data_IF_263084624698
#
_entry.id   IF_263084624698
#
_cell.length_a   1.000
_cell.length_b   1.000
_cell.length_c   1.000
_cell.angle_alpha   90.00
_cell.angle_beta   90.00
_cell.angle_gamma   90.00
#
_symmetry.space_group_name_H-M   'P 1'
#
loop_
_entity.id
_entity.type
_entity.pdbx_description
1 polymer ?
#
# COMPACT_ATOMS: atom_id res chain seq x y z
N UNK A 1 33.64 4.60 -19.22
CA UNK A 1 33.41 3.51 -19.54
C UNK A 1 33.91 3.14 -21.16
N UNK A 2 35.16 2.36 -20.53
CA UNK A 2 36.26 1.87 -21.14
C UNK A 2 35.46 0.67 -22.43
N UNK A 3 34.55 0.13 -21.56
CA UNK A 3 33.88 -1.21 -22.24
C UNK A 3 32.58 -0.85 -23.21
N UNK A 4 32.54 0.30 -23.27
CA UNK A 4 31.91 -0.16 -24.42
C UNK A 4 31.60 1.17 -25.29
N UNK A 5 31.13 1.22 -26.39
CA UNK A 5 31.58 1.61 -27.32
C UNK A 5 30.22 3.27 -27.53
N UNK A 6 30.27 4.24 -26.73
CA UNK A 6 29.29 5.28 -27.06
C UNK A 6 29.94 6.61 -27.54
N UNK A 7 28.92 7.16 -27.88
CA UNK A 7 29.36 8.91 -28.71
C UNK A 7 29.44 9.62 -27.70
N UNK A 8 30.67 10.11 -27.59
CA UNK A 8 31.01 10.98 -26.51
C UNK A 8 30.60 12.15 -26.43
N UNK A 9 29.43 12.68 -26.98
CA UNK A 9 28.35 13.97 -27.32
C UNK A 9 27.61 12.88 -26.58
N UNK A 10 27.14 11.90 -26.42
CA UNK A 10 25.98 11.19 -25.41
C UNK A 10 26.64 11.72 -24.25
N UNK A 11 28.20 10.82 -23.58
CA UNK A 11 28.17 10.72 -22.63
C UNK A 11 28.53 12.50 -21.91
N UNK A 12 28.82 13.04 -22.73
CA UNK A 12 28.55 14.73 -22.06
C UNK A 12 27.08 15.28 -21.77
N UNK A 13 26.45 15.04 -22.98
CA UNK A 13 25.16 15.33 -22.68
C UNK A 13 24.40 14.49 -21.42
N UNK A 14 24.77 12.95 -21.05
CA UNK A 14 24.45 12.36 -19.46
C UNK A 14 25.10 13.03 -18.60
N UNK A 15 26.41 13.34 -18.53
CA UNK A 15 26.80 14.02 -17.17
C UNK A 15 26.04 15.59 -17.08
N UNK A 16 26.19 16.29 -17.85
CA UNK A 16 25.19 17.70 -17.97
C UNK A 16 23.95 17.27 -17.04
N UNK A 17 23.13 16.14 -17.57
CA UNK A 17 21.78 16.07 -17.13
C UNK A 17 22.27 15.74 -15.73
N UNK A 18 22.97 14.28 -15.48
CA UNK A 18 22.90 14.29 -13.68
C UNK A 18 23.66 15.67 -13.01
N UNK A 19 24.40 16.17 -13.56
CA UNK A 19 24.72 17.68 -12.91
C UNK A 19 23.79 18.63 -12.53
N UNK A 20 22.61 18.18 -14.13
CA UNK A 20 21.30 19.48 -13.13
C UNK A 20 20.49 18.58 -12.52
N UNK A 21 20.14 17.18 -12.48
CA UNK A 21 19.52 16.63 -11.58
C UNK A 21 19.83 16.49 -10.40
N UNK A 22 21.52 16.75 -9.68
CA UNK A 22 22.25 16.70 -8.61
C UNK A 22 21.65 16.73 -7.40
N UNK A 23 21.07 17.68 -6.92
CA UNK A 23 20.36 18.15 -5.80
C UNK A 23 19.18 17.22 -5.45
N UNK A 24 18.43 17.13 -6.64
CA UNK A 24 17.15 16.16 -6.25
C UNK A 24 17.49 14.60 -6.21
N UNK A 25 18.55 14.14 -6.58
CA UNK A 25 19.62 12.79 -6.10
C UNK A 25 19.92 13.02 -4.60
N UNK A 26 20.47 14.29 -4.48
CA UNK A 26 20.67 14.17 -2.96
C UNK A 26 19.53 13.76 -1.83
N UNK A 27 18.63 14.75 -2.65
CA UNK A 27 16.94 14.28 -1.82
C UNK A 27 16.67 12.92 -1.67
N UNK A 28 16.70 12.31 -2.82
CA UNK A 28 16.60 10.80 -2.93
C UNK A 28 17.30 9.85 -2.17
N UNK A 29 18.51 10.36 -2.10
CA UNK A 29 19.60 9.63 -1.32
C UNK A 29 19.29 9.66 0.38
N UNK A 30 19.29 10.86 0.45
CA UNK A 30 19.06 10.93 1.96
C UNK A 30 17.44 10.09 2.72
N UNK A 31 16.36 10.06 1.99
CA UNK A 31 15.24 9.40 2.29
C UNK A 31 15.58 8.14 1.68
N UNK A 32 15.85 7.66 1.00
CA UNK A 32 16.51 6.47 1.02
C UNK A 32 17.55 5.65 1.88
N UNK A 33 18.70 6.25 2.41
CA UNK A 33 18.86 6.04 3.91
C UNK A 33 18.31 6.20 4.69
N UNK A 34 17.34 6.74 5.34
CA UNK A 34 16.56 7.29 6.11
C UNK A 34 15.05 5.58 5.97
N UNK A 35 15.18 5.52 4.90
CA UNK A 35 13.78 4.25 4.60
C UNK A 35 14.75 2.95 4.85
N UNK A 36 16.10 2.85 4.11
CA UNK A 36 16.99 1.79 4.18
C UNK A 36 17.61 1.54 6.02
N UNK A 37 17.49 2.25 6.66
CA UNK A 37 17.53 2.15 8.24
C UNK A 37 16.63 1.92 9.14
N UNK A 38 15.22 2.56 8.43
CA UNK A 38 13.83 1.99 9.25
C UNK A 38 13.60 0.58 8.84
N UNK A 39 13.97 0.30 7.75
CA UNK A 39 13.85 -1.48 7.40
C UNK A 39 14.79 -2.63 8.11
N UNK A 40 16.32 -2.19 7.85
CA UNK A 40 17.09 -2.47 8.61
C UNK A 40 16.98 -2.84 10.08
N UNK A 41 16.58 -1.75 10.97
CA UNK A 41 15.88 -1.86 12.10
C UNK A 41 15.05 -3.10 12.76
N UNK A 42 14.10 -2.82 11.40
CA UNK A 42 12.60 -3.41 11.78
C UNK A 42 13.42 -4.87 11.57
N UNK A 43 14.26 -5.15 11.04
CA UNK A 43 14.31 -6.83 10.71
C UNK A 43 15.58 -7.12 11.75
N UNK A 44 16.13 -6.11 12.57
CA UNK A 44 16.95 -6.71 13.88
C UNK A 44 16.21 -6.80 14.89
N UNK A 45 15.57 -5.92 14.79
CA UNK A 45 14.25 -6.07 15.84
C UNK A 45 13.23 -7.08 16.45
N UNK A 46 13.16 -7.44 15.47
CA UNK A 46 12.22 -8.66 14.51
C UNK A 46 12.97 -10.02 14.89
N UNK A 47 14.56 -9.66 14.72
CA UNK A 47 15.28 -10.90 15.00
C UNK A 47 15.18 -11.74 14.03
N UNK A 48 15.40 -11.22 12.69
CA UNK A 48 15.15 -11.97 11.21
C UNK A 48 16.28 -13.04 11.43
N UNK A 49 16.16 -14.15 10.79
CA UNK A 49 17.38 -14.70 10.62
C UNK A 49 17.16 -15.66 9.27
N UNK A 50 18.16 -16.44 8.81
CA UNK A 50 18.10 -17.52 7.49
C UNK A 50 16.80 -18.22 7.93
N UNK A 51 16.31 -18.87 9.00
CA UNK A 51 15.76 -19.57 8.84
C UNK A 51 14.09 -19.02 8.73
N UNK A 52 14.00 -18.31 9.01
CA UNK A 52 13.03 -17.16 8.09
C UNK A 52 12.36 -16.95 7.26
N UNK A 53 13.80 -17.46 5.95
CA UNK A 53 13.81 -17.16 4.81
C UNK A 53 13.35 -18.12 4.21
N UNK A 54 13.06 -19.49 4.70
CA UNK A 54 12.70 -20.94 4.25
C UNK A 54 11.35 -20.68 4.13
N UNK A 55 10.74 -21.22 3.23
CA UNK A 55 8.89 -21.32 3.20
C UNK A 55 8.99 -22.99 3.88
N UNK A 56 6.98 -23.28 3.53
CA UNK A 56 6.52 -24.43 4.42
C UNK A 56 5.69 -24.17 3.14
N UNK A 57 5.11 -25.88 3.23
CA UNK A 57 4.33 -26.49 2.22
C UNK A 57 2.90 -26.67 3.38
N UNK A 58 2.03 -27.37 2.01
CA UNK A 58 0.95 -28.04 3.16
C UNK A 58 0.01 -26.73 3.68
N UNK A 59 -0.54 -26.98 4.81
CA UNK A 59 -1.37 -25.78 5.85
C UNK A 59 -0.58 -24.91 6.13
N UNK A 60 0.67 -24.64 6.02
CA UNK A 60 1.78 -23.46 6.59
C UNK A 60 1.40 -23.52 7.64
N UNK A 61 0.88 -23.95 8.80
CA UNK A 61 0.32 -23.60 9.84
C UNK A 61 2.11 -23.69 10.81
N UNK A 62 2.13 -22.21 11.67
CA UNK A 62 3.52 -22.46 12.02
C UNK A 62 4.57 -21.75 11.14
N UNK A 63 4.50 -21.15 9.83
CA UNK A 63 5.38 -20.72 8.97
C UNK A 63 5.76 -19.55 9.78
N UNK A 64 6.55 -19.49 10.33
CA UNK A 64 7.52 -18.46 11.22
C UNK A 64 8.22 -17.42 10.39
N UNK A 65 8.35 -17.72 9.12
CA UNK A 65 9.03 -16.81 7.87
C UNK A 65 8.23 -15.73 7.59
N UNK A 66 6.54 -16.45 7.25
CA UNK A 66 5.37 -15.84 7.50
C UNK A 66 4.89 -14.73 8.60
N UNK A 67 4.93 -15.12 9.08
CA UNK A 67 4.57 -14.41 10.64
C UNK A 67 5.73 -13.52 11.09
N UNK A 68 7.28 -13.57 10.74
CA UNK A 68 7.98 -12.53 11.12
C UNK A 68 8.13 -11.22 10.00
N UNK A 69 7.64 -11.97 8.86
CA UNK A 69 7.35 -10.66 7.39
C UNK A 69 6.09 -10.19 8.57
N UNK A 70 5.13 -10.24 8.24
CA UNK A 70 4.29 -9.60 8.60
C UNK A 70 4.58 -8.95 10.21
N UNK A 71 5.36 -9.09 10.95
CA UNK A 71 5.63 -8.00 12.27
C UNK A 71 6.99 -6.49 11.50
N UNK A 72 7.84 -7.65 10.68
CA UNK A 72 8.46 -6.17 9.95
C UNK A 72 8.31 -5.57 9.40
N UNK A 73 6.67 -5.81 8.58
CA UNK A 73 5.76 -5.06 8.00
C UNK A 73 5.15 -3.58 8.69
N UNK A 74 4.84 -4.64 9.86
CA UNK A 74 3.85 -3.58 10.57
C UNK A 74 4.65 -2.78 11.58
N UNK A 75 6.21 -3.03 12.13
CA UNK A 75 6.92 -2.02 12.27
C UNK A 75 7.20 -0.90 11.59
N UNK A 76 7.59 -1.63 10.53
CA UNK A 76 8.25 -0.64 9.40
C UNK A 76 7.03 0.54 8.83
N UNK A 77 6.02 -0.02 8.89
CA UNK A 77 4.48 1.33 8.53
C UNK A 77 3.68 1.55 10.09
N UNK A 78 4.48 1.40 11.16
CA UNK A 78 3.85 2.37 12.68
C UNK A 78 2.49 1.14 12.52
N UNK A 79 1.95 0.22 12.31
CA UNK A 79 0.93 -0.26 12.63
C UNK A 79 0.64 -1.34 13.78
N UNK A 80 -0.25 -1.88 14.12
CA UNK A 80 -1.33 -3.06 14.62
C UNK A 80 -0.19 -4.46 14.18
N UNK A 81 -0.96 -4.55 12.91
CA UNK A 81 -0.38 -5.63 12.53
C UNK A 81 0.01 -5.46 10.71
N UNK A 82 0.01 -6.42 10.20
CA UNK A 82 0.17 -6.28 8.74
C UNK A 82 -0.03 -7.85 7.92
N UNK A 83 -0.62 -8.52 6.97
CA UNK A 83 -0.84 -8.89 6.47
C UNK A 83 0.14 -9.26 4.89
N UNK A 84 0.67 -9.67 5.09
CA UNK A 84 1.76 -9.63 3.88
C UNK A 84 1.62 -11.18 2.83
N UNK A 85 1.67 -11.68 2.06
CA UNK A 85 1.58 -12.77 1.08
C UNK A 85 2.15 -12.22 -0.64
N UNK A 86 2.46 -13.67 -0.88
CA UNK A 86 2.56 -14.02 -1.84
C UNK A 86 1.02 -14.45 -2.85
N UNK A 87 0.24 -15.24 -2.08
CA UNK A 87 -0.98 -15.23 -2.50
C UNK A 87 -2.02 -14.08 -3.52
N UNK A 88 -1.49 -13.17 -2.84
CA UNK A 88 -1.96 -11.56 -3.03
C UNK A 88 -1.78 -11.65 -4.52
N UNK A 89 -1.91 -11.77 -5.80
CA UNK A 89 -1.59 -11.75 -7.30
C UNK A 89 -1.45 -10.29 -7.24
N UNK A 90 -1.73 -9.41 -6.95
CA UNK A 90 -1.10 -7.91 -7.48
C UNK A 90 -1.72 -6.96 -6.43
N UNK A 91 -1.82 -6.12 -6.63
CA UNK A 91 -2.08 -4.99 -5.28
C UNK A 91 -3.91 -4.84 -5.37
N UNK A 92 -4.64 -5.11 -7.00
CA UNK A 92 -5.70 -4.97 -7.23
C UNK A 92 -6.65 -5.97 -5.82
N UNK A 93 -5.78 -7.33 -6.01
CA UNK A 93 -6.64 -8.30 -5.45
C UNK A 93 -6.29 -7.99 -4.01
N UNK A 94 -5.29 -7.09 -3.55
CA UNK A 94 -4.95 -6.97 -2.11
C UNK A 94 -5.87 -5.66 -1.61
N UNK A 95 -6.22 -5.06 -2.72
CA UNK A 95 -7.25 -3.84 -2.47
C UNK A 95 -8.25 -4.48 -2.69
N UNK A 96 -9.09 -5.37 -3.34
CA UNK A 96 -10.31 -5.70 -3.24
C UNK A 96 -10.70 -7.03 -1.85
N UNK A 97 -9.08 -7.61 -1.63
CA UNK A 97 -9.29 -8.37 -0.53
C UNK A 97 -9.61 -7.13 0.80
N UNK A 98 -9.52 -6.15 0.78
CA UNK A 98 -9.41 -5.05 2.02
C UNK A 98 -10.65 -4.60 1.79
N UNK A 99 -11.30 -4.00 0.97
CA UNK A 99 -12.68 -3.49 0.66
C UNK A 99 -13.70 -4.85 0.73
N UNK A 100 -13.40 -5.98 0.72
CA UNK A 100 -14.73 -7.24 0.69
C UNK A 100 -14.52 -7.23 2.40
N UNK A 101 -13.09 -7.07 2.96
CA UNK A 101 -12.90 -7.65 4.23
C UNK A 101 -13.77 -6.75 5.36
N UNK A 102 -13.73 -5.27 4.96
CA UNK A 102 -14.13 -3.93 6.11
C UNK A 102 -15.75 -4.00 5.37
N UNK A 103 -16.27 -3.98 4.28
CA UNK A 103 -17.49 -3.61 3.63
C UNK A 103 -18.50 -4.75 3.92
N UNK A 104 -19.98 -4.16 4.42
CA UNK A 104 -20.72 -5.24 4.31
C UNK A 104 -21.81 -4.72 3.28
N UNK A 105 -23.11 -4.94 3.32
CA UNK A 105 -24.21 -4.71 2.30
C UNK A 105 -24.83 -3.40 3.47
N UNK A 106 -25.16 -2.29 2.55
CA UNK A 106 -26.10 -1.21 2.79
C UNK A 106 -24.24 -0.27 3.81
N UNK A 107 -23.45 -0.57 3.62
CA UNK A 107 -22.05 -0.01 4.00
C UNK A 107 -22.01 1.34 3.19
N UNK A 108 -21.30 2.52 2.94
CA UNK A 108 -20.91 3.28 2.33
C UNK A 108 -19.47 3.32 1.92
N UNK A 109 -18.55 2.90 0.74
CA UNK A 109 -17.77 3.42 0.44
C UNK A 109 -17.60 4.91 -0.48
N UNK A 110 -16.97 5.64 0.11
CA UNK A 110 -16.61 7.15 -0.13
C UNK A 110 -15.23 7.23 -0.75
N UNK A 111 -14.87 7.20 -1.71
CA UNK A 111 -13.33 8.03 -1.90
C UNK A 111 -13.60 9.12 -2.38
N UNK A 112 -12.04 9.62 -1.83
CA UNK A 112 -12.20 10.71 -1.76
C UNK A 112 -11.42 11.92 -2.25
N UNK A 113 -10.54 10.84 -3.74
CA UNK A 113 -9.88 11.61 -4.23
C UNK A 113 -10.09 11.43 -5.68
N UNK A 114 -11.45 10.94 -5.79
CA UNK A 114 -11.71 10.96 -7.40
C UNK A 114 -12.32 9.67 -7.45
N UNK A 115 -12.52 9.22 -9.13
CA UNK A 115 -12.64 7.72 -8.74
C UNK A 115 -11.48 7.11 -9.11
N UNK A 116 -11.22 6.08 -8.40
CA UNK A 116 -9.89 4.82 -8.22
C UNK A 116 -9.59 4.24 -9.88
N UNK A 117 -8.60 4.03 -10.00
CA UNK A 117 -8.39 3.76 -11.33
C UNK A 117 -9.10 2.47 -11.41
N UNK A 118 -9.19 2.11 -13.02
CA UNK A 118 -10.10 1.58 -13.91
C UNK A 118 -10.05 0.13 -13.43
N UNK A 119 -9.54 -0.63 -12.71
CA UNK A 119 -9.27 -2.33 -12.58
C UNK A 119 -9.79 -2.10 -10.90
N UNK A 120 -10.01 -1.49 -9.91
CA UNK A 120 -10.29 -1.72 -8.88
C UNK A 120 -11.93 -0.79 -9.36
N UNK A 121 -12.66 0.29 -10.05
CA UNK A 121 -13.81 0.54 -10.39
C UNK A 121 -14.11 -0.85 -10.44
N UNK A 122 -13.79 -1.04 -11.68
CA UNK A 122 -14.65 -3.05 -12.19
C UNK A 122 -14.55 -3.83 -10.80
N UNK A 123 -14.27 -3.79 -9.80
CA UNK A 123 -14.01 -4.53 -8.60
C UNK A 123 -15.47 -4.16 -7.09
N UNK A 124 -15.29 -2.18 -7.80
CA UNK A 124 -16.60 -1.78 -6.49
C UNK A 124 -17.90 -1.78 -7.52
N UNK A 125 -17.80 -1.33 -8.87
CA UNK A 125 -19.34 -1.23 -9.99
C UNK A 125 -19.36 -1.99 -10.76
N UNK A 126 -18.36 -2.86 -11.28
CA UNK A 126 -18.67 -4.12 -11.99
C UNK A 126 -20.09 -4.65 -12.10
N UNK A 127 -20.67 -5.01 -13.09
CA UNK A 127 -21.58 -5.35 -13.60
C UNK A 127 -21.37 -7.02 -13.97
N UNK A 128 -22.49 -8.49 -13.03
CA UNK A 128 -22.40 -9.60 -13.11
C UNK A 128 -21.08 -10.24 -13.28
N UNK A 129 -20.22 -9.88 -12.13
CA UNK A 129 -18.66 -10.39 -11.73
C UNK A 129 -18.54 -10.63 -9.83
N UNK A 130 -20.12 -9.68 -9.47
CA UNK A 130 -19.93 -10.17 -8.08
C UNK A 130 -18.94 -9.04 -7.28
N UNK A 131 -19.25 -7.65 -7.48
CA UNK A 131 -18.54 -6.36 -7.29
C UNK A 131 -19.25 -6.32 -5.97
N UNK A 132 -18.54 -5.36 -4.98
CA UNK A 132 -19.27 -4.28 -4.21
C UNK A 132 -20.87 -3.91 -4.40
N UNK A 133 -21.23 -3.20 -5.07
CA UNK A 133 -22.35 -2.89 -5.37
C UNK A 133 -23.26 -4.08 -5.71
N UNK A 134 -22.94 -5.16 -6.41
CA UNK A 134 -23.91 -6.20 -6.24
C UNK A 134 -24.19 -6.87 -5.13
N UNK A 135 -22.75 -7.21 -3.94
CA UNK A 135 -23.08 -7.40 -2.89
C UNK A 135 -23.68 -6.00 -2.24
N UNK A 136 -24.28 -5.02 -2.51
CA UNK A 136 -25.81 -4.21 -1.79
C UNK A 136 -24.44 -3.29 -1.26
N UNK A 137 -23.12 -2.92 -1.48
CA UNK A 137 -22.41 -1.72 -0.59
C UNK A 137 -22.67 -0.36 -1.68
N UNK A 138 -23.05 0.63 -1.13
CA UNK A 138 -23.23 1.75 -1.64
C UNK A 138 -21.72 2.11 -2.31
N UNK A 139 -21.71 2.99 -3.12
CA UNK A 139 -20.61 3.81 -2.93
C UNK A 139 -20.43 5.38 -3.62
N UNK A 140 -19.70 6.24 -3.41
CA UNK A 140 -19.96 7.51 -3.34
C UNK A 140 -18.66 8.14 -3.96
N UNK A 141 -18.46 9.48 -4.53
CA UNK A 141 -16.97 9.94 -4.65
C UNK A 141 -17.01 11.25 -4.74
N UNK A 142 -16.10 12.01 -4.07
CA UNK A 142 -15.80 14.12 -4.17
C UNK A 142 -14.49 13.35 -5.01
N UNK A 143 -14.83 14.60 -6.16
CA UNK A 143 -13.31 14.35 -6.88
C UNK A 143 -12.22 15.56 -6.32
N UNK A 144 -11.14 15.75 -7.25
CA UNK A 144 -10.25 16.76 -6.79
C UNK A 144 -10.59 17.85 -7.25
N UNK A 145 -10.00 18.92 -6.57
CA UNK A 145 -10.68 20.12 -7.76
C UNK A 145 -9.54 20.59 -9.10
N UNK A 146 -9.87 21.35 -9.91
CA UNK A 146 -9.34 21.41 -10.90
C UNK A 146 -7.82 21.88 -10.94
N UNK A 147 -7.24 22.23 -9.55
CA UNK A 147 -5.75 22.10 -9.80
C UNK A 147 -5.13 21.04 -8.83
N UNK A 148 -6.03 20.01 -8.89
CA UNK A 148 -5.47 18.49 -8.47
C UNK A 148 -5.47 18.50 -6.69
N UNK A 149 -5.98 19.22 -6.13
CA UNK A 149 -6.36 19.16 -4.80
C UNK A 149 -7.21 19.16 -4.17
N UNK A 150 -7.00 18.04 -2.80
CA UNK A 150 -8.30 17.60 -2.34
C UNK A 150 -9.59 18.90 -1.83
N UNK A 151 -10.64 18.19 -2.34
CA UNK A 151 -11.71 18.93 -2.01
C UNK A 151 -12.70 19.16 -0.71
N UNK A 152 -11.44 19.22 0.32
CA UNK A 152 -12.26 19.21 1.80
C UNK A 152 -13.20 19.62 2.15
N UNK A 153 -13.79 20.78 1.83
CA UNK A 153 -15.21 20.72 2.00
C UNK A 153 -16.10 20.32 1.38
N UNK A 154 -16.22 19.43 0.34
CA UNK A 154 -16.76 18.96 -0.30
C UNK A 154 -16.70 17.09 0.22
N UNK A 155 -15.30 17.01 0.56
CA UNK A 155 -15.17 15.65 1.59
C UNK A 155 -15.91 15.44 2.41
N UNK A 156 -16.08 16.78 3.55
CA UNK A 156 -16.95 16.76 4.95
C UNK A 156 -18.46 16.83 4.68
N UNK A 157 -18.51 17.51 3.46
CA UNK A 157 -20.30 17.33 3.28
C UNK A 157 -20.48 15.96 3.00
N UNK A 158 -19.82 15.04 2.37
CA UNK A 158 -19.84 13.64 1.65
C UNK A 158 -19.92 12.96 2.79
N UNK A 159 -19.17 12.93 3.70
CA UNK A 159 -18.55 12.54 5.43
C UNK A 159 -20.44 12.44 6.26
N UNK A 160 -20.50 14.14 6.02
CA UNK A 160 -21.81 14.02 6.93
C UNK A 160 -22.92 12.86 6.32
N UNK A 161 -23.21 12.39 5.12
CA UNK A 161 -23.91 11.92 4.97
C UNK A 161 -23.95 10.60 5.26
N UNK A 162 -23.02 9.99 5.85
CA UNK A 162 -22.38 8.44 6.51
C UNK A 162 -21.70 8.20 5.38
N UNK A 163 -20.35 7.56 5.66
CA UNK A 163 -19.36 6.31 5.04
C UNK A 163 -19.09 5.41 6.52
N UNK A 164 -19.30 4.52 5.87
CA UNK A 164 -18.10 3.02 6.59
C UNK A 164 -16.53 3.57 6.39
N UNK A 165 -16.21 3.55 5.24
CA UNK A 165 -14.80 3.71 4.81
C UNK A 165 -14.44 4.89 3.49
N UNK A 166 -13.50 5.81 4.15
CA UNK A 166 -12.92 6.73 3.36
C UNK A 166 -11.78 6.16 2.56
N UNK A 167 -12.01 6.05 1.47
CA UNK A 167 -10.78 5.57 0.50
C UNK A 167 -9.98 6.53 -0.22
N UNK A 168 -8.71 6.58 -0.24
CA UNK A 168 -7.40 7.36 -0.56
C UNK A 168 -6.61 6.77 -1.23
N UNK A 169 -6.70 7.06 -2.83
CA UNK A 169 -5.54 6.72 -3.92
C UNK A 169 -4.23 7.85 -3.89
N UNK A 170 -3.41 7.12 -3.60
CA UNK A 170 -1.99 8.05 -3.42
C UNK A 170 -1.68 8.37 -4.52
N UNK A 171 -1.51 7.65 -5.15
CA UNK A 171 -0.77 7.62 -6.66
C UNK A 171 -1.79 8.42 -7.69
N UNK A 172 -1.16 8.74 -8.82
CA UNK A 172 -1.94 9.75 -9.81
C UNK A 172 -2.36 8.92 -10.84
N UNK A 173 -2.21 7.52 -10.38
CA UNK A 173 -2.40 6.50 -11.65
C UNK A 173 -2.14 6.96 -12.75
N UNK A 174 -2.88 6.91 -13.91
CA UNK A 174 -2.97 7.25 -15.00
C UNK A 174 -3.39 9.15 -15.64
N UNK A 175 -3.75 9.96 -14.60
CA UNK A 175 -4.15 11.59 -14.68
C UNK A 175 -2.94 11.98 -14.26
N UNK A 176 -2.80 13.04 -15.23
CA UNK A 176 -1.87 14.12 -15.15
C UNK A 176 -1.37 15.07 -13.42
N UNK A 177 -2.34 15.14 -12.98
CA UNK A 177 -2.10 15.18 -11.14
C UNK A 177 -1.03 14.77 -10.49
N UNK A 178 -0.57 15.59 -9.40
CA UNK A 178 0.64 14.71 -8.93
C UNK A 178 -0.12 13.99 -7.68
N UNK A 179 1.42 13.12 -7.82
CA UNK A 179 0.88 12.06 -6.65
C UNK A 179 0.62 12.50 -4.93
N UNK A 180 -0.35 12.34 -3.97
CA UNK A 180 -0.60 12.98 -2.64
C UNK A 180 0.82 12.59 -1.86
N UNK A 181 1.33 13.73 -1.79
CA UNK A 181 2.25 13.93 -0.39
C UNK A 181 1.45 13.16 1.15
N UNK A 182 1.96 12.85 1.80
CA UNK A 182 1.91 12.54 3.14
C UNK A 182 0.92 13.82 4.31
N UNK A 183 1.01 14.84 3.97
CA UNK A 183 0.61 16.37 4.27
C UNK A 183 -0.39 16.31 3.56
N UNK A 184 -0.65 15.85 2.63
CA UNK A 184 -1.84 16.09 1.86
C UNK A 184 -2.70 14.85 2.78
N UNK A 185 -2.61 13.57 2.32
CA UNK A 185 -3.06 12.68 3.31
C UNK A 185 -3.93 12.88 4.38
N UNK A 186 -2.91 13.30 5.32
CA UNK A 186 -2.86 14.00 6.62
C UNK A 186 -4.12 15.26 6.50
N UNK A 187 -4.43 16.05 5.73
CA UNK A 187 -5.62 17.10 5.55
C UNK A 187 -7.05 16.22 5.31
N UNK A 188 -6.67 15.80 4.41
CA UNK A 188 -8.11 14.54 4.40
C UNK A 188 -8.18 13.77 5.38
N UNK A 189 -7.27 13.01 6.06
CA UNK A 189 -8.35 12.71 7.35
C UNK A 189 -8.39 13.49 8.20
N UNK A 190 -8.21 14.36 8.41
CA UNK A 190 -8.13 15.28 9.66
C UNK A 190 -9.77 15.84 9.06
N UNK A 191 -9.94 16.13 7.71
CA UNK A 191 -11.26 16.97 7.16
C UNK A 191 -11.88 15.69 7.35
N UNK A 192 -12.01 14.36 7.07
CA UNK A 192 -12.56 13.03 7.07
C UNK A 192 -13.24 13.11 8.87
N UNK A 193 -12.08 12.51 9.76
CA UNK A 193 -12.34 12.78 11.04
C UNK A 193 -13.09 13.68 11.87
N UNK A 194 -13.45 14.70 11.54
CA UNK A 194 -13.72 16.23 11.43
C UNK A 194 -14.82 15.89 12.31
N UNK A 195 -15.26 15.03 11.18
CA UNK A 195 -17.05 14.71 10.81
C UNK A 195 -17.62 13.90 11.27
N UNK A 196 -16.72 12.48 10.79
CA UNK A 196 -16.86 11.33 11.34
C UNK A 196 -15.38 10.81 12.13
N UNK A 197 -15.58 10.35 13.48
CA UNK A 197 -14.34 9.91 13.94
C UNK A 197 -14.35 8.22 13.42
N UNK A 198 -15.65 7.40 13.30
CA UNK A 198 -15.50 6.52 12.95
C UNK A 198 -15.68 5.78 11.68
N UNK A 199 -15.45 6.83 10.58
CA UNK A 199 -14.70 6.19 9.60
C UNK A 199 -13.71 5.78 9.37
N UNK A 200 -13.23 4.60 8.37
CA UNK A 200 -12.40 3.85 8.47
C UNK A 200 -11.55 4.29 7.62
N UNK A 201 -10.27 4.54 7.59
CA UNK A 201 -9.30 5.66 6.42
C UNK A 201 -8.24 4.49 5.73
N UNK A 202 -8.69 4.58 4.32
CA UNK A 202 -7.75 3.37 3.65
C UNK A 202 -7.15 3.94 2.90
N UNK A 203 -6.17 3.60 2.30
CA UNK A 203 -5.20 4.73 1.57
C UNK A 203 -4.34 3.11 0.89
N UNK A 204 -4.88 3.21 -0.62
CA UNK A 204 -4.16 2.51 -1.48
C UNK A 204 -2.95 3.54 -1.42
N UNK A 205 -1.28 2.74 -0.81
CA UNK A 205 -0.37 3.41 -1.06
C UNK A 205 0.84 2.77 -2.13
N UNK A 206 0.01 2.26 -3.12
CA UNK A 206 0.63 1.68 -4.17
C UNK A 206 1.46 2.92 -4.71
N UNK A 207 2.90 2.56 -5.43
CA UNK A 207 3.75 3.44 -5.75
C UNK A 207 4.07 4.60 -4.69
N UNK A 208 3.47 4.85 -3.49
CA UNK A 208 3.76 5.91 -2.32
C UNK A 208 4.77 5.52 -1.32
N UNK A 209 4.87 3.70 -1.13
CA UNK A 209 5.89 3.63 -0.51
C UNK A 209 7.10 3.82 -0.33
N UNK A 210 7.92 4.31 1.26
CA UNK A 210 9.13 4.82 1.04
C UNK A 210 9.65 6.22 -0.01
N UNK A 211 8.34 6.59 -0.70
CA UNK A 211 9.02 7.99 -1.37
C UNK A 211 9.14 9.11 -0.01
N UNK A 212 8.72 9.12 0.68
CA UNK A 212 8.83 10.40 2.08
C UNK A 212 8.93 9.40 3.16
N UNK A 213 9.80 9.87 4.35
CA UNK A 213 9.98 9.34 5.62
C UNK A 213 8.89 8.89 6.62
N UNK A 214 7.64 9.48 5.99
CA UNK A 214 6.66 8.88 6.62
C UNK A 214 5.61 8.42 5.93
N UNK A 215 4.83 7.61 6.63
CA UNK A 215 3.79 6.78 5.70
C UNK A 215 2.29 7.21 6.00
N UNK A 216 1.20 6.80 5.43
CA UNK A 216 -0.12 7.06 5.82
C UNK A 216 -0.60 7.21 6.95
N UNK A 217 -0.50 6.13 7.54
CA UNK A 217 -0.37 5.15 8.97
C UNK A 217 -0.03 6.46 10.04
N UNK A 218 1.39 6.81 9.99
CA UNK A 218 1.62 8.20 10.58
C UNK A 218 1.21 9.57 10.81
N UNK A 219 0.02 9.37 9.72
CA UNK A 219 -0.77 10.76 9.82
C UNK A 219 -2.51 9.92 9.85
N UNK A 220 -2.77 8.92 10.48
CA UNK A 220 -3.79 8.86 10.32
C UNK A 220 -4.65 7.35 9.99
N UNK A 221 -4.00 6.81 8.72
CA UNK A 221 -4.67 5.65 8.22
C UNK A 221 -5.15 4.90 9.01
N UNK A 222 -5.78 4.04 9.10
CA UNK A 222 -6.51 3.40 9.85
C UNK A 222 -5.60 1.67 9.23
N UNK A 223 -5.61 1.35 7.23
CA UNK A 223 -5.47 0.81 6.29
C UNK A 223 -4.54 0.99 5.75
N UNK A 224 -3.38 1.15 5.02
CA UNK A 224 -2.85 0.62 4.24
C UNK A 224 -2.56 -0.44 3.23
N UNK A 225 -2.87 -0.40 2.25
CA UNK A 225 -2.51 -1.11 0.83
C UNK A 225 -1.72 -1.08 -0.25
N UNK A 226 -1.11 -2.23 -0.35
CA UNK A 226 -0.09 -2.22 -1.64
C UNK A 226 0.47 -3.39 -2.18
N UNK A 227 1.24 -3.07 -3.22
CA UNK A 227 1.84 -4.56 -4.11
C UNK A 227 2.86 -4.78 -4.15
N UNK A 228 3.89 -6.24 -3.87
CA UNK A 228 5.18 -6.51 -3.76
C UNK A 228 5.73 -6.21 -5.38
N UNK A 229 5.14 -6.40 -6.37
CA UNK A 229 5.42 -5.84 -7.47
C UNK A 229 5.93 -4.65 -7.98
N UNK A 230 5.50 -3.98 -6.80
CA UNK A 230 6.16 -2.42 -7.10
C UNK A 230 7.31 -2.03 -6.07
N UNK A 231 7.15 -0.87 -5.82
CA UNK A 231 8.09 -0.04 -4.46
C UNK A 231 8.46 -1.33 -3.59
N UNK A 232 8.07 -1.55 -3.09
CA UNK A 232 8.20 -2.65 -1.97
C UNK A 232 9.16 -3.63 -2.20
N UNK A 233 8.81 -3.91 -3.10
CA UNK A 233 9.29 -5.48 -3.63
C UNK A 233 10.39 -5.49 -4.71
N UNK A 234 10.97 -4.21 -4.57
CA UNK A 234 12.29 -3.66 -5.68
C UNK A 234 12.78 -4.59 -6.55
N UNK A 235 11.80 -5.43 -7.57
CA UNK A 235 12.13 -5.99 -8.60
C UNK A 235 12.26 -7.76 -8.12
N UNK A 236 12.34 -7.77 -6.70
CA UNK A 236 12.84 -9.03 -6.27
C UNK A 236 11.87 -9.77 -5.94
N UNK A 237 10.93 -9.75 -5.36
CA UNK A 237 9.43 -10.01 -4.84
C UNK A 237 8.62 -10.50 -6.37
N UNK A 238 8.26 -11.68 -6.42
CA UNK A 238 7.84 -12.65 -7.87
C UNK A 238 6.55 -12.38 -7.72
N UNK A 239 5.50 -11.63 -6.66
CA UNK A 239 4.05 -11.59 -6.92
C UNK A 239 3.98 -11.61 -5.51
N UNK A 240 2.55 -11.06 -5.38
CA UNK A 240 2.72 -11.00 -3.41
C UNK A 240 1.87 -9.15 -3.21
N UNK A 241 1.33 -8.65 -1.82
CA UNK A 241 0.92 -7.67 -1.56
C UNK A 241 0.77 -7.66 -0.33
N UNK A 242 0.35 -6.70 0.45
CA UNK A 242 0.55 -6.11 2.19
C UNK A 242 -0.98 -5.49 2.06
N UNK A 243 -1.55 -5.50 3.38
CA UNK A 243 -2.47 -5.00 3.95
C UNK A 243 -1.64 -4.67 5.65
N UNK A 244 -1.59 -3.05 5.93
CA UNK A 244 -1.73 -3.17 7.09
C UNK A 244 -2.11 -1.81 7.61
N UNK A 245 -2.30 -2.29 9.09
CA UNK A 245 -3.39 -1.04 9.59
C UNK A 245 -3.14 -1.59 11.30
N UNK A 246 -4.33 -1.15 11.37
CA UNK A 246 -5.54 -1.48 12.53
C UNK A 246 -5.57 -3.13 12.92
N UNK A 247 -5.10 -4.04 14.16
CA UNK A 247 -5.03 -5.44 14.36
C UNK A 247 -6.56 -5.95 13.59
N UNK A 248 -7.65 -5.11 14.16
CA UNK A 248 -9.23 -5.49 14.25
C UNK A 248 -9.68 -5.94 12.61
N UNK A 249 -9.07 -4.58 11.59
CA UNK A 249 -9.20 -4.54 10.46
C UNK A 249 -8.46 -5.76 9.72
N UNK A 250 -7.24 -6.01 9.69
CA UNK A 250 -6.16 -6.74 9.36
C UNK A 250 -7.07 -8.39 9.74
N UNK A 251 -7.23 -8.29 10.55
CA UNK A 251 -7.82 -9.95 11.13
C UNK A 251 -8.60 -10.23 9.86
N UNK A 252 -9.80 -8.96 10.00
CA UNK A 252 -11.14 -9.14 8.66
C UNK A 252 -10.47 -9.43 7.17
N UNK A 253 -9.82 -8.73 7.33
CA UNK A 253 -8.84 -9.21 5.80
C UNK A 253 -8.55 -10.24 5.32
N UNK A 254 -7.86 -10.75 6.59
CA UNK A 254 -7.06 -12.73 6.39
C UNK A 254 -8.39 -12.99 6.35
N UNK A 255 -9.61 -13.10 7.07
CA UNK A 255 -10.70 -13.84 6.92
C UNK A 255 -11.18 -14.00 5.54
N UNK A 256 -10.96 -12.72 4.30
CA UNK A 256 -11.24 -12.84 3.18
C UNK A 256 -10.52 -12.85 2.03
N UNK A 257 -9.01 -13.37 2.47
CA UNK A 257 -7.94 -13.75 2.26
C UNK A 257 -8.24 -15.59 1.92
N UNK A 258 -8.37 -15.44 3.38
CA UNK A 258 -8.57 -17.51 3.12
C UNK A 258 -9.69 -17.79 3.58
N UNK A 259 -10.30 -18.00 4.85
CA UNK A 259 -11.47 -18.51 4.88
C UNK A 259 -11.84 -17.59 6.89
N UNK A 260 -13.02 -17.32 6.93
CA UNK A 260 -13.53 -17.12 8.65
C UNK A 260 -13.33 -18.50 9.23
N UNK A 261 -12.59 -18.04 10.51
CA UNK A 261 -11.70 -19.12 11.69
C UNK A 261 -10.54 -19.75 11.03
N UNK A 262 -9.87 -19.52 9.97
CA UNK A 262 -8.56 -19.58 10.16
C UNK A 262 -7.54 -18.96 9.83
N UNK A 263 -8.26 -17.19 9.14
CA UNK A 263 -7.82 -16.28 8.52
C UNK A 263 -6.26 -16.04 8.69
N UNK A 264 -4.89 -15.72 9.78
CA UNK A 264 -3.40 -15.59 9.63
C UNK A 264 -2.77 -16.69 9.31
N UNK A 265 -3.67 -17.85 10.54
CA UNK A 265 -3.06 -18.98 10.50
C UNK A 265 -2.38 -19.90 9.74
N UNK A 266 -2.98 -19.52 8.58
CA UNK A 266 -2.95 -21.02 7.46
C UNK A 266 -2.57 -20.21 6.37
N UNK A 267 -2.12 -20.94 5.22
CA UNK A 267 -1.34 -20.59 4.16
C UNK A 267 0.27 -20.90 4.32
N UNK A 268 0.43 -21.74 3.68
CA UNK A 268 1.98 -21.90 3.26
C UNK A 268 2.48 -20.50 2.54
N UNK A 269 4.06 -20.60 2.56
CA UNK A 269 4.94 -19.31 2.20
C UNK A 269 5.21 -20.16 0.87
N UNK A 270 5.75 -21.12 0.68
CA UNK A 270 6.68 -21.91 -0.29
C UNK A 270 7.92 -21.58 -0.35
N UNK A 271 8.73 -21.28 -1.14
CA UNK A 271 9.82 -20.36 -0.90
C UNK A 271 10.11 -19.22 -1.40
N UNK A 272 8.82 -18.79 -1.68
CA UNK A 272 8.43 -17.02 -1.56
C UNK A 272 9.11 -16.06 -0.11
N UNK A 273 9.23 -16.36 0.48
CA UNK A 273 9.59 -15.97 2.15
C UNK A 273 11.06 -15.52 1.57
N UNK A 274 11.65 -16.08 0.92
CA UNK A 274 13.10 -15.18 0.69
C UNK A 274 13.05 -13.84 -0.08
N UNK A 275 12.27 -14.07 -1.34
CA UNK A 275 12.23 -13.44 -2.06
C UNK A 275 11.49 -11.84 -1.26
N UNK A 276 10.17 -11.80 -0.94
CA UNK A 276 9.26 -11.03 0.16
C UNK A 276 10.77 -10.24 1.20
N UNK A 277 11.05 -10.80 1.90
CA UNK A 277 12.02 -10.27 2.71
C UNK A 277 13.21 -9.75 1.99
N UNK A 278 13.55 -10.14 0.99
CA UNK A 278 15.53 -9.71 0.59
C UNK A 278 14.61 -8.48 -0.37
N UNK A 279 13.52 -8.28 -0.81
CA UNK A 279 13.22 -7.24 -2.05
C UNK A 279 12.95 -6.17 -1.15
N UNK A 280 12.51 -6.36 0.24
CA UNK A 280 11.86 -5.19 1.56
C UNK A 280 13.52 -4.54 2.13
N UNK A 281 14.85 -5.09 1.65
CA UNK A 281 15.89 -4.65 2.10
C UNK A 281 16.34 -4.02 0.88
N UNK A 282 15.77 -4.19 -0.35
CA UNK A 282 16.37 -3.45 -0.96
C UNK A 282 15.13 -2.38 -2.05
N UNK A 283 15.02 -1.68 -1.51
CA UNK A 283 14.14 -0.28 -1.68
C UNK A 283 14.88 0.22 -2.81
N UNK A 284 13.89 0.35 -4.00
CA UNK A 284 14.03 0.99 -5.52
C UNK A 284 13.06 2.31 -5.38
N UNK A 285 13.71 3.35 -5.15
CA UNK A 285 12.83 4.84 -5.24
C UNK A 285 13.12 4.98 -6.42
#
# INVERSE_FOLDING_TARGET
MEFFNIDSRLLETAKKAEEMASEQFAKISETAEYNGNKVLSAFINNRVSEMHLKGTIGYGYNDDGRDKLDMVYAEVFRTEDALVRHSFVNGTHALSTALFGVLRPNDTLLCVTGAPYDTLTEVINGEHGGSLKEFGVKYAQVDLLPDGTPDLEGIKAAVAKGCKVAYIQRSRGYSLRDSLSISKIGEIISAVKSVNSDAIIMVDNCYGEFVEKREPTEVGADLIIGSLIKNPGGAIARTGGYIAGRKDLVELCSYRLTTVGTGKEVGCSLDENRGMSVSYTHLTL
#
